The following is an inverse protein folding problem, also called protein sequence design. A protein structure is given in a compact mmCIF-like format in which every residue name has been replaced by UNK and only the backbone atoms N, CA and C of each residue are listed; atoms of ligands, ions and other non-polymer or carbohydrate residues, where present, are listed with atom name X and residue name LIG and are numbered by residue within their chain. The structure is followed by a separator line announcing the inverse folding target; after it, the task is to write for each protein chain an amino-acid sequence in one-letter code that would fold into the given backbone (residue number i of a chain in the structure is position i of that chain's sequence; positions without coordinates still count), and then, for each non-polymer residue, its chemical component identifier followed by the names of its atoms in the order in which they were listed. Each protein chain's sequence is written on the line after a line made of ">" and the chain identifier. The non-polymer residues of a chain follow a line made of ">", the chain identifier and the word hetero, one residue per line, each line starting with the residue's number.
data_IF_992409576604
#
_entry.id   IF_992409576604
#
_cell.length_a   1.000
_cell.length_b   1.000
_cell.length_c   1.000
_cell.angle_alpha   90.00
_cell.angle_beta   90.00
_cell.angle_gamma   90.00
#
_symmetry.space_group_name_H-M   'P 1'
#
loop_
_entity.id
_entity.type
_entity.pdbx_description
1 polymer ?
#
# COMPACT_ATOMS: atom_id res chain seq x y z
N UNK A 1 -22.94 21.45 0.62
CA UNK A 1 -22.48 21.15 1.63
C UNK A 1 -23.84 21.56 2.90
N UNK A 2 -24.24 21.10 3.39
CA UNK A 2 -25.37 20.56 4.46
C UNK A 2 -25.12 21.10 5.85
N UNK A 3 -25.06 21.62 7.17
CA UNK A 3 -24.91 21.58 7.94
C UNK A 3 -25.00 19.69 8.87
N UNK A 4 -26.18 19.76 8.65
CA UNK A 4 -27.11 18.55 9.04
C UNK A 4 -26.96 17.17 8.16
N UNK A 5 -25.73 17.33 7.36
CA UNK A 5 -25.58 16.12 6.24
C UNK A 5 -24.39 15.80 6.72
N UNK A 6 -23.97 14.17 6.52
CA UNK A 6 -22.75 13.52 6.78
C UNK A 6 -21.70 14.42 5.95
N UNK A 7 -20.27 14.74 6.22
CA UNK A 7 -19.25 15.03 5.74
C UNK A 7 -18.92 13.82 4.33
N UNK A 8 -18.84 14.75 3.46
CA UNK A 8 -18.54 13.84 1.97
C UNK A 8 -16.77 14.19 1.55
N UNK A 9 -16.14 13.02 1.62
CA UNK A 9 -15.03 13.37 1.58
C UNK A 9 -14.72 13.46 -0.21
N UNK A 10 -15.03 12.87 -0.99
CA UNK A 10 -15.26 13.42 -2.55
C UNK A 10 -16.57 14.00 -3.19
N UNK A 11 -16.87 14.83 -3.30
CA UNK A 11 -18.10 15.14 -3.59
C UNK A 11 -18.25 14.66 -5.32
N UNK A 12 -16.93 15.02 -6.11
CA UNK A 12 -16.56 14.90 -7.39
C UNK A 12 -16.79 13.08 -7.75
N UNK A 13 -16.48 11.97 -6.67
CA UNK A 13 -16.66 10.81 -7.07
C UNK A 13 -18.21 10.19 -7.15
N UNK A 14 -19.06 11.14 -6.48
CA UNK A 14 -20.17 11.09 -6.69
C UNK A 14 -20.90 11.23 -7.72
N UNK A 15 -20.56 12.52 -8.48
CA UNK A 15 -21.23 13.12 -9.56
C UNK A 15 -20.56 12.16 -10.78
N UNK A 16 -19.38 11.97 -10.87
CA UNK A 16 -19.12 10.85 -11.84
C UNK A 16 -20.05 9.53 -11.87
N UNK A 17 -19.79 9.04 -10.70
CA UNK A 17 -20.64 7.96 -10.69
C UNK A 17 -22.43 8.20 -11.16
N UNK A 18 -22.70 9.00 -10.68
CA UNK A 18 -24.03 9.50 -11.14
C UNK A 18 -24.37 10.02 -12.65
N UNK A 19 -23.45 10.40 -13.21
CA UNK A 19 -23.03 10.89 -14.57
C UNK A 19 -22.79 9.88 -15.43
N UNK A 20 -22.34 8.73 -14.99
CA UNK A 20 -21.48 7.18 -15.73
C UNK A 20 -22.39 6.36 -15.81
N UNK A 21 -23.41 6.34 -14.37
CA UNK A 21 -24.03 5.16 -13.70
C UNK A 21 -23.05 3.93 -13.66
N UNK A 22 -22.36 4.30 -13.26
CA UNK A 22 -20.69 3.33 -12.67
C UNK A 22 -20.27 3.53 -11.36
N UNK A 23 -19.91 2.63 -10.44
CA UNK A 23 -19.05 2.79 -9.35
C UNK A 23 -17.46 2.73 -9.93
N UNK A 24 -16.65 3.81 -9.50
CA UNK A 24 -15.34 3.55 -10.36
C UNK A 24 -14.20 4.77 -8.88
N UNK A 25 -12.56 4.54 -9.87
CA UNK A 25 -11.86 5.32 -9.03
C UNK A 25 -11.65 6.40 -9.36
N UNK A 26 -12.85 7.53 -9.47
CA UNK A 26 -12.96 8.56 -9.70
C UNK A 26 -12.26 9.97 -9.06
N UNK A 27 -11.84 9.68 -7.66
CA UNK A 27 -10.68 10.18 -6.63
C UNK A 27 -9.28 10.08 -7.45
N UNK A 28 -9.04 8.86 -7.23
CA UNK A 28 -7.53 8.97 -8.14
C UNK A 28 -7.39 8.62 -9.26
N UNK A 29 -8.29 8.68 -10.36
CA UNK A 29 -8.32 9.33 -11.71
C UNK A 29 -7.63 10.33 -11.92
N UNK A 30 -8.30 11.63 -10.57
CA UNK A 30 -8.23 13.35 -11.43
C UNK A 30 -6.71 13.47 -10.72
N UNK A 31 -5.81 13.11 -10.19
CA UNK A 31 -4.54 13.50 -9.57
C UNK A 31 -3.42 12.33 -9.45
N UNK A 32 -2.51 12.07 -10.79
CA UNK A 32 -1.23 11.75 -10.58
C UNK A 32 -0.37 11.56 -9.15
N UNK A 33 -0.28 10.65 -8.44
CA UNK A 33 0.54 11.36 -7.06
C UNK A 33 1.91 11.25 -7.30
N UNK A 34 2.80 11.34 -8.09
CA UNK A 34 3.94 11.00 -8.76
C UNK A 34 5.18 12.25 -7.59
N UNK A 35 4.63 12.97 -7.44
CA UNK A 35 5.27 14.42 -6.50
C UNK A 35 5.17 13.43 -5.11
N UNK A 36 4.53 12.94 -4.67
CA UNK A 36 4.07 12.38 -3.60
C UNK A 36 5.23 11.16 -3.45
N UNK A 37 4.85 10.33 -4.28
CA UNK A 37 6.07 8.79 -4.16
C UNK A 37 7.24 9.23 -4.66
N UNK A 38 7.70 10.26 -5.31
CA UNK A 38 9.18 10.33 -5.24
C UNK A 38 9.72 11.29 -4.00
N UNK A 39 8.52 12.36 -2.91
CA UNK A 39 8.65 12.82 -1.81
C UNK A 39 8.73 11.54 -0.71
N UNK A 40 8.30 10.50 -0.94
CA UNK A 40 8.18 9.25 0.04
C UNK A 40 9.40 8.58 0.08
N UNK A 41 10.23 8.34 -1.58
CA UNK A 41 11.30 7.84 -1.78
C UNK A 41 12.63 8.97 -1.06
N UNK A 42 12.62 9.85 -1.24
CA UNK A 42 13.33 11.17 -1.20
C UNK A 42 13.57 10.76 0.89
N UNK A 43 12.80 10.91 1.07
CA UNK A 43 12.17 10.70 2.99
C UNK A 43 12.81 9.55 3.76
N UNK A 44 12.98 8.63 2.43
CA UNK A 44 13.03 7.08 3.05
C UNK A 44 11.87 6.61 3.96
N UNK A 45 10.59 7.52 3.67
CA UNK A 45 9.43 6.81 4.78
C UNK A 45 9.20 5.40 4.68
N UNK A 46 8.65 4.93 6.00
CA UNK A 46 8.03 3.78 6.14
C UNK A 46 7.13 3.78 5.84
N UNK A 47 6.65 3.29 4.43
CA UNK A 47 5.47 3.08 3.51
C UNK A 47 4.69 1.86 4.71
N UNK A 48 4.82 0.80 5.87
CA UNK A 48 4.36 0.03 6.61
C UNK A 48 3.81 0.69 7.61
N UNK A 49 4.14 1.92 7.82
CA UNK A 49 3.35 2.98 8.78
C UNK A 49 2.48 3.74 7.95
N UNK A 50 3.21 4.23 6.85
CA UNK A 50 1.52 4.92 6.08
C UNK A 50 0.73 4.11 5.76
N UNK A 51 0.58 3.04 5.47
CA UNK A 51 -0.33 2.10 5.12
C UNK A 51 -1.18 1.16 6.21
N UNK A 52 -0.60 1.30 7.57
CA UNK A 52 -1.14 0.15 9.09
C UNK A 52 -2.40 1.85 9.66
N UNK A 53 -2.08 3.66 9.27
CA UNK A 53 -2.36 4.34 10.00
C UNK A 53 -1.35 4.89 10.75
N UNK A 54 -1.28 5.99 10.92
CA UNK A 54 -0.14 7.15 11.62
C UNK A 54 -1.07 8.00 12.49
N UNK A 55 -0.72 7.92 13.60
CA UNK A 55 -0.55 8.77 14.80
C UNK A 55 0.02 10.06 14.79
N UNK A 56 -0.71 11.21 14.56
CA UNK A 56 0.29 12.54 13.88
C UNK A 56 -0.18 13.83 15.30
N UNK A 57 0.30 14.29 16.19
CA UNK A 57 0.24 15.81 16.67
C UNK A 57 -0.80 16.76 15.81
N UNK A 58 -1.26 17.83 16.45
CA UNK A 58 -1.85 19.04 15.72
C UNK A 58 -0.62 19.52 15.06
N UNK A 59 0.58 19.40 15.28
CA UNK A 59 1.19 20.51 14.43
C UNK A 59 1.37 20.14 12.65
N UNK A 60 1.05 19.05 12.64
CA UNK A 60 1.02 17.93 11.38
C UNK A 60 0.34 18.96 10.28
N UNK A 61 -0.78 19.75 10.43
CA UNK A 61 -1.89 20.52 9.92
C UNK A 61 -1.34 21.47 10.14
N UNK A 62 -0.49 22.16 10.23
CA UNK A 62 0.22 23.96 10.39
C UNK A 62 1.87 23.69 9.65
N UNK A 63 1.75 22.16 9.26
CA UNK A 63 3.03 22.33 8.84
C UNK A 63 3.09 22.98 7.23
N UNK A 64 3.62 23.34 6.36
CA UNK A 64 3.16 23.67 4.96
C UNK A 64 5.22 23.25 4.14
N UNK A 65 5.27 23.36 4.78
CA UNK A 65 6.91 22.91 4.23
C UNK A 65 7.21 22.12 3.91
N UNK A 66 7.51 22.05 1.93
CA UNK A 66 8.16 21.11 1.24
C UNK A 66 9.32 20.26 1.81
N UNK A 67 10.29 21.16 2.41
CA UNK A 67 11.64 20.97 2.69
C UNK A 67 11.40 20.52 5.01
N UNK A 68 10.38 19.87 5.05
CA UNK A 68 10.34 19.28 6.54
C UNK A 68 10.50 17.64 5.89
N UNK A 69 11.50 16.77 6.28
CA UNK A 69 11.71 15.34 6.44
C UNK A 69 10.66 14.54 6.05
N UNK A 70 9.26 15.02 6.61
CA UNK A 70 8.14 14.45 7.00
C UNK A 70 7.17 14.67 5.76
N UNK A 71 6.52 13.68 5.41
CA UNK A 71 5.48 13.63 3.84
C UNK A 71 4.16 13.68 4.50
N UNK A 72 4.17 13.87 5.68
CA UNK A 72 2.70 13.61 6.32
C UNK A 72 2.21 14.63 6.12
N UNK A 73 2.28 15.52 6.32
CA UNK A 73 1.26 17.15 6.02
C UNK A 73 0.71 16.98 4.52
N UNK A 74 1.73 16.57 3.92
CA UNK A 74 1.29 16.82 2.16
C UNK A 74 0.51 15.67 1.98
N UNK A 75 0.71 14.47 2.16
CA UNK A 75 -0.02 13.58 1.92
C UNK A 75 -1.82 13.47 2.87
N UNK A 76 -1.84 14.14 3.65
CA UNK A 76 -3.15 14.81 4.06
C UNK A 76 -3.54 16.05 3.38
N UNK A 77 -3.05 16.95 3.25
CA UNK A 77 -3.65 18.04 2.10
C UNK A 77 -4.12 17.48 0.93
N UNK A 78 -3.13 16.82 0.42
CA UNK A 78 -3.74 16.40 -1.26
C UNK A 78 -5.21 15.05 -1.08
N UNK A 79 -5.34 14.77 0.23
CA UNK A 79 -6.80 13.97 0.50
C UNK A 79 -6.34 12.40 0.47
N UNK A 80 -5.19 11.92 0.57
CA UNK A 80 -4.48 10.47 0.89
C UNK A 80 -5.28 10.12 2.01
N UNK A 81 -4.73 11.37 3.12
CA UNK A 81 -5.13 10.95 4.25
C UNK A 81 -6.33 11.69 4.77
N UNK A 82 -6.96 11.25 5.84
CA UNK A 82 -7.97 11.51 6.65
C UNK A 82 -8.26 11.23 8.03
N UNK A 83 -8.75 12.11 8.83
CA UNK A 83 -8.74 11.97 10.47
C UNK A 83 -9.78 10.41 10.46
N UNK A 84 -9.31 9.78 11.17
CA UNK A 84 -9.76 8.83 11.74
C UNK A 84 -10.29 8.56 13.18
N UNK A 85 -9.43 8.99 13.85
CA UNK A 85 -9.87 9.27 15.35
C UNK A 85 -8.99 10.21 15.84
N UNK A 86 -9.11 10.54 17.04
CA UNK A 86 -8.37 11.23 17.98
C UNK A 86 -8.82 11.24 19.81
N UNK A 87 -7.13 10.95 19.47
CA UNK A 87 -6.83 10.61 21.17
C UNK A 87 -6.59 11.87 22.02
N UNK A 88 -7.94 11.99 23.08
CA UNK A 88 -7.93 13.27 23.57
C UNK A 88 -6.70 13.42 24.61
N UNK A 89 -6.35 12.05 25.49
CA UNK A 89 -5.45 11.86 26.55
C UNK A 89 -3.90 12.76 25.74
N UNK A 90 -3.32 12.17 24.95
CA UNK A 90 -1.99 12.10 23.52
C UNK A 90 -2.54 14.04 22.80
N UNK A 91 -3.68 14.26 22.67
CA UNK A 91 -3.69 15.12 21.75
C UNK A 91 -3.23 14.47 20.41
N UNK A 92 -3.41 13.23 20.24
CA UNK A 92 -2.98 12.55 18.85
C UNK A 92 -4.37 12.63 17.88
N UNK A 93 -4.08 12.84 16.55
CA UNK A 93 -4.70 12.10 15.53
C UNK A 93 -4.36 10.98 14.87
N UNK A 94 -5.73 10.04 14.68
CA UNK A 94 -5.53 8.55 13.81
C UNK A 94 -5.45 9.47 12.30
N UNK A 95 -4.86 9.34 11.62
CA UNK A 95 -4.85 9.63 9.91
C UNK A 95 -4.61 8.40 9.36
N UNK A 96 -5.62 7.52 8.19
CA UNK A 96 -5.56 6.93 7.53
C UNK A 96 -5.98 7.30 6.40
N UNK A 97 -6.12 6.43 5.39
CA UNK A 97 -7.13 6.43 3.71
C UNK A 97 -8.44 6.46 4.20
N UNK A 98 -9.24 7.50 3.24
CA UNK A 98 -10.56 7.83 4.02
C UNK A 98 -11.60 6.57 3.55
N UNK A 99 -11.15 5.58 2.30
CA UNK A 99 -11.54 4.78 1.49
C UNK A 99 -10.59 3.44 1.08
N UNK A 100 -11.21 2.28 1.01
CA UNK A 100 -10.63 1.19 0.34
C UNK A 100 -9.83 1.84 -1.27
N UNK A 101 -10.64 2.69 -2.05
CA UNK A 101 -10.67 3.02 -3.33
C UNK A 101 -9.27 3.87 -3.52
N UNK A 102 -9.11 4.83 -2.68
CA UNK A 102 -7.96 5.94 -2.26
C UNK A 102 -6.85 5.08 -1.94
N UNK A 103 -6.71 3.57 -1.01
CA UNK A 103 -5.76 3.24 -0.28
C UNK A 103 -5.52 2.26 -1.40
N UNK A 104 -6.18 1.45 -1.71
CA UNK A 104 -6.05 0.46 -3.21
C UNK A 104 -4.64 1.14 -4.23
N UNK A 105 -6.15 2.46 -4.92
CA UNK A 105 -5.59 2.83 -5.86
C UNK A 105 -4.15 4.01 -5.56
N UNK A 106 -3.67 4.35 -4.35
CA UNK A 106 -2.33 4.30 -4.20
C UNK A 106 -1.43 3.19 -3.96
N UNK A 107 -1.77 1.99 -3.22
CA UNK A 107 -0.71 1.25 -3.35
C UNK A 107 -0.52 0.78 -4.62
N UNK A 108 -1.48 0.61 -5.78
CA UNK A 108 -1.33 0.11 -6.62
C UNK A 108 -0.21 0.45 -7.70
N UNK A 109 -0.30 2.59 -7.36
CA UNK A 109 0.52 3.20 -7.71
C UNK A 109 1.80 2.90 -7.31
N UNK A 110 1.68 2.62 -6.01
CA UNK A 110 3.42 2.56 -5.10
C UNK A 110 4.39 1.61 -5.78
N UNK A 111 3.43 0.44 -6.33
CA UNK A 111 4.01 -0.76 -6.49
C UNK A 111 5.46 -0.54 -7.37
N UNK A 112 4.93 0.07 -8.76
CA UNK A 112 5.80 -0.01 -10.11
C UNK A 112 7.12 0.71 -9.51
N UNK A 113 7.13 2.03 -8.93
CA UNK A 113 7.74 3.16 -8.19
C UNK A 113 9.37 2.35 -7.48
N UNK A 114 8.36 1.43 -6.20
CA UNK A 114 9.07 0.67 -5.73
C UNK A 114 9.96 -0.70 -6.09
N UNK A 115 9.08 -1.36 -6.93
CA UNK A 115 9.52 -2.42 -8.04
C UNK A 115 10.75 -1.94 -9.18
N UNK A 116 10.90 -0.85 -9.00
CA UNK A 116 11.93 -0.56 -10.38
C UNK A 116 11.58 -0.35 -11.72
N UNK A 117 9.83 -1.55 -11.88
CA UNK A 117 9.70 -1.58 -12.87
C UNK A 117 9.08 -0.16 -13.79
N UNK A 118 9.86 0.00 -15.09
CA UNK A 118 8.91 0.90 -15.57
C UNK A 118 7.80 0.39 -15.86
N UNK A 119 6.94 1.27 -15.71
CA UNK A 119 5.57 0.91 -16.53
C UNK A 119 5.70 1.27 -18.29
N UNK A 120 6.25 -0.36 -18.35
CA UNK A 120 5.61 -0.98 -20.09
C UNK A 120 4.16 -1.54 -19.35
N UNK A 121 3.09 -1.57 -20.59
CA UNK A 121 2.05 -1.62 -19.80
C UNK A 121 1.27 -3.42 -19.58
N UNK A 122 2.85 -4.08 -19.44
CA UNK A 122 2.33 -5.25 -18.84
C UNK A 122 2.75 -6.03 -17.38
N UNK A 123 3.59 -5.20 -16.70
CA UNK A 123 4.78 -5.78 -15.69
C UNK A 123 3.95 -5.93 -14.65
N UNK A 124 2.77 -5.66 -14.07
CA UNK A 124 2.15 -5.99 -12.55
C UNK A 124 0.53 -5.83 -12.99
N UNK A 125 0.12 -6.94 -12.71
CA UNK A 125 -1.66 -6.81 -12.20
C UNK A 125 -1.67 -8.28 -11.20
N UNK A 126 -2.57 -7.49 -10.09
CA UNK A 126 -2.73 -8.47 -8.74
C UNK A 126 -4.04 -9.01 -8.93
N UNK A 127 -4.29 -9.54 -9.74
CA UNK A 127 -5.30 -10.13 -9.84
C UNK A 127 -5.06 -11.66 -10.61
N UNK A 128 -4.01 -11.72 -11.08
CA UNK A 128 -3.17 -13.09 -11.98
C UNK A 128 -2.75 -13.83 -10.35
N UNK A 129 -2.45 -12.88 -9.14
CA UNK A 129 -1.68 -13.14 -8.13
C UNK A 129 -2.63 -13.89 -7.35
N UNK A 130 -4.02 -13.01 -7.16
CA UNK A 130 -5.09 -13.52 -6.42
C UNK A 130 -5.69 -15.00 -7.16
N UNK A 131 -6.19 -15.04 -8.35
CA UNK A 131 -6.23 -16.44 -9.16
C UNK A 131 -5.56 -17.76 -9.25
N UNK A 132 -4.22 -17.28 -9.05
CA UNK A 132 -3.26 -18.63 -8.80
C UNK A 132 -3.61 -19.05 -7.33
N UNK A 133 -3.69 -18.17 -6.48
CA UNK A 133 -3.71 -18.54 -4.95
C UNK A 133 -5.25 -19.45 -5.13
N UNK A 134 -6.47 -18.77 -5.16
CA UNK A 134 -7.51 -19.62 -5.15
C UNK A 134 -7.70 -20.26 -6.51
N UNK A 135 -7.21 -20.91 -7.27
CA UNK A 135 -6.89 -22.27 -7.77
C UNK A 135 -6.29 -22.89 -7.11
N UNK A 136 -5.21 -23.14 -6.06
CA UNK A 136 -4.73 -23.76 -5.44
C UNK A 136 -3.45 -23.84 -6.26
N UNK A 137 -3.17 -23.40 -7.32
CA UNK A 137 -1.67 -23.02 -8.25
C UNK A 137 -0.54 -22.20 -7.69
N UNK A 138 -0.01 -22.32 -6.20
CA UNK A 138 1.10 -21.44 -5.19
C UNK A 138 2.86 -21.99 -6.38
N UNK A 139 2.28 -22.79 -7.22
CA UNK A 139 3.61 -22.69 -8.02
C UNK A 139 3.62 -21.97 -9.30
N UNK A 140 2.99 -21.53 -10.24
CA UNK A 140 2.54 -19.82 -10.65
C UNK A 140 2.54 -19.33 -9.80
N UNK A 141 1.90 -18.76 -8.48
CA UNK A 141 2.55 -17.70 -7.93
C UNK A 141 3.63 -17.05 -7.55
N UNK A 142 4.20 -18.15 -7.11
CA UNK A 142 5.88 -18.04 -6.63
C UNK A 142 6.57 -17.65 -7.73
N UNK A 143 6.32 -18.13 -9.09
CA UNK A 143 7.14 -17.85 -10.29
C UNK A 143 6.60 -16.54 -10.79
N UNK A 144 5.56 -16.50 -10.45
CA UNK A 144 5.27 -14.65 -10.70
C UNK A 144 5.82 -13.48 -10.10
N UNK A 145 5.77 -13.92 -8.75
CA UNK A 145 6.69 -13.40 -7.27
C UNK A 145 8.09 -13.43 -7.45
N UNK A 146 9.07 -14.12 -8.16
CA UNK A 146 9.91 -14.28 -8.53
C UNK A 146 10.42 -13.59 -9.94
N UNK A 147 9.57 -13.70 -10.78
CA UNK A 147 10.03 -12.82 -11.75
C UNK A 147 9.52 -11.69 -11.86
N UNK A 148 7.97 -11.00 -11.18
CA UNK A 148 8.28 -9.51 -10.54
C UNK A 148 9.39 -9.10 -9.84
N UNK A 149 10.06 -9.63 -8.89
CA UNK A 149 11.57 -9.62 -7.98
C UNK A 149 12.95 -9.60 -9.24
N UNK A 150 12.35 -10.00 -10.04
CA UNK A 150 14.17 -10.79 -10.98
C UNK A 150 13.99 -8.84 -11.95
N UNK A 151 12.89 -8.42 -12.15
CA UNK A 151 12.85 -6.80 -13.05
C UNK A 151 13.31 -5.61 -12.03
N UNK A 152 13.77 -5.78 -11.01
CA UNK A 152 15.04 -5.19 -10.44
C UNK A 152 16.03 -4.34 -10.61
N UNK A 153 15.69 -3.47 -11.02
CA UNK A 153 17.09 -2.43 -12.17
C UNK A 153 18.31 -3.06 -11.02
N UNK A 154 19.46 -3.62 -11.69
CA UNK A 154 20.79 -3.28 -10.80
C UNK A 154 21.07 -2.04 -10.72
N UNK A 155 20.61 -0.84 -11.13
CA UNK A 155 20.82 0.55 -10.90
C UNK A 155 20.52 0.85 -9.35
N UNK A 156 19.13 0.40 -9.04
CA UNK A 156 19.41 0.97 -7.74
C UNK A 156 19.83 0.73 -6.88
N UNK A 157 20.90 1.32 -6.52
CA UNK A 157 22.30 0.52 -5.67
C UNK A 157 21.74 1.07 -4.14
N UNK A 158 21.15 -0.13 -3.42
CA UNK A 158 21.01 -0.84 -2.52
C UNK A 158 20.14 -1.86 -2.23
N UNK A 159 20.45 -2.93 -2.85
CA UNK A 159 19.50 -4.39 -2.58
C UNK A 159 19.19 -4.60 -0.79
N UNK A 160 19.01 -3.85 -0.37
CA UNK A 160 19.45 -4.22 1.36
C UNK A 160 17.73 -5.00 1.31
N UNK A 161 17.65 -5.41 2.30
CA UNK A 161 16.51 -6.71 2.76
C UNK A 161 15.19 -5.70 3.31
N UNK A 162 14.89 -4.51 3.18
CA UNK A 162 14.63 -3.62 3.21
C UNK A 162 13.85 -3.43 2.55
N UNK A 163 13.94 -3.02 1.14
CA UNK A 163 13.97 -3.36 0.24
C UNK A 163 12.67 -3.78 -0.60
N UNK A 164 13.25 -5.76 -0.48
CA UNK A 164 12.42 -6.56 -0.53
C UNK A 164 11.51 -6.55 0.54
N UNK A 165 11.40 -6.30 1.72
CA UNK A 165 10.34 -6.44 2.60
C UNK A 165 9.29 -5.21 1.95
N UNK A 166 9.62 -3.99 1.91
CA UNK A 166 8.41 -3.10 1.60
C UNK A 166 7.32 -3.47 0.20
N UNK A 167 8.21 -4.51 -0.63
CA UNK A 167 7.96 -4.67 -2.13
C UNK A 167 6.91 -6.03 -1.61
N UNK A 168 7.43 -6.62 -0.91
CA UNK A 168 6.37 -7.87 -0.33
C UNK A 168 5.06 -7.39 0.40
N UNK A 169 5.64 -6.61 1.06
CA UNK A 169 4.58 -5.79 2.14
C UNK A 169 3.46 -4.86 1.18
N UNK A 170 3.99 -4.58 0.21
CA UNK A 170 2.95 -3.38 -0.97
C UNK A 170 2.32 -4.78 -1.75
N UNK A 171 2.84 -5.70 -1.72
CA UNK A 171 2.13 -6.70 -2.95
C UNK A 171 0.82 -7.44 -1.90
N UNK A 172 0.95 -7.95 -0.81
CA UNK A 172 0.30 -8.26 0.33
C UNK A 172 -0.75 -7.45 0.56
N UNK A 173 -0.77 -6.32 0.89
CA UNK A 173 -1.21 -5.13 0.74
C UNK A 173 -2.36 -4.90 -0.04
N UNK A 174 -1.87 -5.11 -1.06
CA UNK A 174 -2.46 -5.21 -2.56
C UNK A 174 -3.40 -6.30 -2.57
N UNK A 175 -3.10 -7.27 -2.07
CA UNK A 175 -3.73 -8.84 -2.55
C UNK A 175 -4.93 -8.71 -1.53
N UNK A 176 -5.01 -7.77 -0.34
CA UNK A 176 -5.93 -7.53 0.48
C UNK A 176 -7.14 -7.00 -0.20
N UNK A 177 -7.21 -6.51 -1.32
CA UNK A 177 -8.25 -5.67 -1.65
C UNK A 177 -9.04 -6.74 -1.99
N UNK A 178 -8.65 -8.13 -2.61
CA UNK A 178 -9.48 -9.30 -3.38
C UNK A 178 -9.70 -10.22 -2.05
N UNK A 179 -8.83 -10.51 -1.26
CA UNK A 179 -8.52 -11.85 -0.64
C UNK A 179 -8.48 -10.99 1.42
N UNK A 180 -8.75 -11.79 2.58
CA UNK A 180 -8.42 -11.79 3.66
C UNK A 180 -6.66 -11.96 3.68
N UNK A 181 -6.07 -10.97 3.15
CA UNK A 181 -4.68 -10.99 3.31
C UNK A 181 -4.20 -10.10 4.23
N UNK A 182 -3.51 -10.86 5.48
CA UNK A 182 -3.01 -10.16 6.60
C UNK A 182 -1.21 -10.27 6.38
N UNK A 183 -0.92 -9.14 6.75
CA UNK A 183 0.97 -9.29 6.29
C UNK A 183 1.30 -8.38 8.11
N UNK A 184 2.37 -9.37 8.16
CA UNK A 184 3.22 -8.78 9.51
C UNK A 184 4.41 -8.44 9.09
N UNK A 185 5.58 -7.33 9.57
CA UNK A 185 6.79 -7.19 9.31
C UNK A 185 7.62 -7.03 10.47
N UNK A 186 8.33 -8.23 11.09
CA UNK A 186 8.82 -8.14 11.99
C UNK A 186 10.44 -8.42 11.69
N UNK A 187 11.43 -7.70 12.05
CA UNK A 187 12.68 -7.28 11.85
C UNK A 187 13.36 -8.18 10.71
N UNK A 188 13.12 -7.93 10.09
CA UNK A 188 13.72 -8.74 8.86
C UNK A 188 12.89 -9.56 8.01
N UNK A 189 12.06 -9.92 8.20
CA UNK A 189 10.45 -10.97 7.68
C UNK A 189 9.34 -10.19 7.53
N UNK A 190 8.82 -10.79 6.49
CA UNK A 190 6.98 -10.46 6.16
C UNK A 190 6.45 -12.21 6.71
N UNK A 191 5.74 -11.89 7.22
CA UNK A 191 4.99 -12.58 7.70
C UNK A 191 3.42 -12.67 7.24
N UNK A 192 3.26 -13.50 6.18
CA UNK A 192 1.70 -13.09 5.15
C UNK A 192 0.97 -14.27 5.46
N UNK A 193 -0.25 -14.35 5.71
CA UNK A 193 -1.24 -14.87 5.86
C UNK A 193 -2.79 -14.75 4.39
N UNK A 194 -2.78 -15.57 3.47
CA UNK A 194 -3.91 -15.10 2.28
C UNK A 194 -4.65 -16.03 2.35
N UNK A 195 -5.94 -15.74 3.08
CA UNK A 195 -7.02 -16.89 3.33
C UNK A 195 -8.04 -16.49 2.14
N UNK A 196 -8.02 -17.59 0.43
CA UNK A 196 -8.59 -17.54 -0.29
C UNK A 196 -9.95 -18.26 0.33
N UNK A 197 -11.42 -18.69 -0.55
CA UNK A 197 -12.33 -19.31 -0.46
C UNK A 197 -12.20 -20.79 -0.08
N UNK A 198 -11.09 -21.54 -0.44
CA UNK A 198 -10.68 -22.71 -0.52
C UNK A 198 -9.40 -23.20 0.55
N UNK A 199 -8.55 -22.04 0.35
CA UNK A 199 -7.04 -22.56 0.80
C UNK A 199 -6.51 -21.24 1.93
N UNK A 200 -5.55 -21.88 2.27
CA UNK A 200 -5.16 -20.82 3.90
C UNK A 200 -3.74 -20.80 3.37
N UNK A 201 -2.91 -19.74 2.98
CA UNK A 201 -1.49 -19.66 2.64
C UNK A 201 -0.88 -18.92 3.85
N UNK A 202 0.76 -19.54 4.40
CA UNK A 202 1.03 -18.62 5.47
C UNK A 202 2.36 -18.56 4.27
N UNK A 203 3.12 -17.45 4.19
CA UNK A 203 4.45 -17.32 3.74
C UNK A 203 5.13 -17.03 5.13
N UNK A 204 6.48 -17.31 4.77
CA UNK A 204 7.48 -17.07 5.78
C UNK A 204 8.55 -16.49 4.72
N UNK A 205 9.26 -14.71 4.43
CA UNK A 205 10.32 -14.92 3.87
C UNK A 205 11.25 -14.62 4.35
N UNK A 206 12.44 -15.33 3.91
CA UNK A 206 13.63 -15.12 3.91
C UNK A 206 14.91 -14.76 3.28
N UNK A 207 15.53 -13.72 3.83
CA UNK A 207 16.61 -13.29 2.78
C UNK A 207 17.77 -13.75 2.83
N UNK A 208 18.48 -13.58 4.29
CA UNK A 208 19.48 -14.66 4.31
C UNK A 208 19.43 -15.77 4.91
N UNK A 209 18.31 -17.02 4.94
CA UNK A 209 18.24 -17.83 5.81
C UNK A 209 17.73 -18.99 4.76
N UNK A 210 17.82 -20.28 5.60
CA UNK A 210 17.10 -21.54 4.58
C UNK A 210 15.74 -21.58 5.01
N UNK A 211 15.33 -22.50 4.19
CA UNK A 211 13.78 -22.43 4.15
C UNK A 211 13.29 -23.64 5.09
N UNK A 212 14.15 -24.31 5.61
CA UNK A 212 14.68 -25.32 7.16
C UNK A 212 14.11 -24.26 8.28
N UNK A 213 15.09 -23.05 8.61
CA UNK A 213 14.87 -22.04 9.54
C UNK A 213 13.50 -21.29 9.14
N UNK A 214 12.89 -21.23 8.13
CA UNK A 214 11.13 -20.32 7.82
C UNK A 214 10.53 -21.59 8.50
N UNK A 215 10.72 -22.69 8.16
CA UNK A 215 9.34 -24.18 8.70
C UNK A 215 9.21 -24.33 10.12
N UNK A 216 10.68 -23.72 10.86
CA UNK A 216 10.56 -24.27 12.18
C UNK A 216 9.85 -22.94 13.00
N UNK A 217 9.23 -21.76 12.51
CA UNK A 217 8.64 -20.00 12.89
C UNK A 217 7.08 -21.09 12.24
N UNK A 218 6.47 -21.57 11.43
CA UNK A 218 5.35 -21.86 11.47
C UNK A 218 4.85 -23.32 12.28
#
# INVERSE_FOLDING_TARGET
>A
FHPRGEGMFNPFSVLNAFSNMELGSYWFQTGTPTFLVEMLQKTEYDLRTLLDGIEAPASVFSEYRVDSNNPIPLIYQSGYLTIKGFDERFRNYLLEFPNDEVRYGFVDFLVPFYAGVKNNDQGFYIGKFINELESGDYDSFLTRLQAFFAHFSYELNAKTERHYQVVFYLVFKLMGQFTEAEVKSARGCADAVVKTPKFIYVFEFKLNGTAEEALKQI
#
